data_IF_917499177233
#
_entry.id   IF_917499177233
#
_cell.length_a   1.000
_cell.length_b   1.000
_cell.length_c   1.000
_cell.angle_alpha   90.00
_cell.angle_beta   90.00
_cell.angle_gamma   90.00
#
_symmetry.space_group_name_H-M   'P 1'
#
loop_
_entity.id
_entity.type
_entity.pdbx_description
1 polymer ?
#
# COMPACT_ATOMS: atom_id res chain seq x y z
N UNK A 1 8.69 -4.66 -12.69
CA UNK A 1 8.15 -3.79 -14.11
C UNK A 1 7.10 -3.17 -14.50
N UNK A 2 5.99 -4.21 -14.52
CA UNK A 2 4.80 -3.29 -14.59
C UNK A 2 4.09 -2.60 -13.79
N UNK A 3 4.21 -2.85 -12.22
CA UNK A 3 4.03 -2.57 -11.02
C UNK A 3 4.62 -1.05 -10.86
N UNK A 4 6.18 -0.87 -11.12
CA UNK A 4 6.71 -0.07 -10.55
C UNK A 4 6.66 1.01 -11.82
N UNK A 5 5.91 0.97 -13.39
CA UNK A 5 5.88 2.13 -14.33
C UNK A 5 4.84 2.85 -13.52
N UNK A 6 3.82 1.58 -12.72
CA UNK A 6 2.42 2.63 -12.89
C UNK A 6 2.68 3.07 -11.11
N UNK A 7 3.34 3.02 -10.31
CA UNK A 7 4.01 3.73 -9.32
C UNK A 7 4.87 4.78 -9.80
N UNK A 8 5.76 5.02 -10.67
CA UNK A 8 6.82 6.01 -11.38
C UNK A 8 5.46 7.13 -11.96
N UNK A 9 4.13 6.99 -12.41
CA UNK A 9 3.68 7.68 -13.26
C UNK A 9 2.29 8.42 -12.37
N UNK A 10 1.93 8.15 -11.02
CA UNK A 10 1.44 8.03 -10.11
C UNK A 10 1.82 9.64 -9.57
N UNK A 11 0.76 10.69 -9.79
CA UNK A 11 0.59 12.02 -8.99
C UNK A 11 0.01 11.97 -7.27
N UNK A 12 -0.37 10.85 -7.33
CA UNK A 12 -0.94 10.98 -5.70
C UNK A 12 -0.98 9.36 -5.22
N UNK A 13 0.00 8.97 -5.17
CA UNK A 13 0.97 7.58 -4.87
C UNK A 13 0.33 7.16 -3.10
N UNK A 14 -0.33 6.05 -2.72
CA UNK A 14 -0.35 5.67 -1.82
C UNK A 14 0.14 4.12 -1.45
N UNK A 15 1.17 4.54 -0.19
CA UNK A 15 1.47 3.02 0.31
C UNK A 15 0.37 2.54 1.48
N UNK A 16 -0.71 1.39 1.18
CA UNK A 16 -1.33 1.13 2.23
C UNK A 16 -0.35 -0.34 2.89
N UNK A 17 0.11 -0.04 4.62
CA UNK A 17 0.73 -1.40 5.07
C UNK A 17 -0.44 -2.18 5.99
N UNK A 18 -0.20 -3.36 5.28
CA UNK A 18 -0.67 -4.45 5.65
C UNK A 18 -0.47 -5.19 6.98
N UNK A 19 -0.89 -6.39 7.76
CA UNK A 19 -0.12 -7.05 8.60
C UNK A 19 1.23 -7.77 8.20
N UNK A 20 0.75 -8.07 7.02
CA UNK A 20 2.01 -9.00 5.91
C UNK A 20 3.54 -8.04 6.04
N UNK A 21 3.19 -6.74 6.41
CA UNK A 21 4.63 -5.99 6.49
C UNK A 21 5.08 -6.25 7.38
N UNK A 22 4.32 -6.59 8.86
CA UNK A 22 5.07 -6.54 9.81
C UNK A 22 5.33 -8.24 9.67
N UNK A 23 4.27 -9.30 9.88
CA UNK A 23 4.82 -10.68 10.12
C UNK A 23 5.91 -11.23 8.72
N UNK A 24 5.92 -10.44 7.87
CA UNK A 24 7.10 -10.43 6.36
C UNK A 24 8.56 -10.06 6.93
N UNK A 25 8.66 -9.44 8.43
CA UNK A 25 9.85 -8.63 8.79
C UNK A 25 10.93 -7.69 7.97
N UNK A 26 8.92 -7.08 6.97
CA UNK A 26 9.81 -6.26 5.83
C UNK A 26 9.58 -4.72 6.19
N UNK A 27 9.44 -4.48 7.50
CA UNK A 27 8.88 -2.90 8.31
C UNK A 27 10.36 -1.91 7.94
N UNK A 28 11.62 -2.35 7.47
CA UNK A 28 12.55 -1.30 7.74
C UNK A 28 13.18 -1.65 6.10
N UNK A 29 11.99 -2.26 5.02
CA UNK A 29 12.41 -1.73 3.26
C UNK A 29 11.40 -1.07 3.28
N UNK A 30 10.09 -1.61 3.89
CA UNK A 30 9.10 -0.77 3.39
C UNK A 30 9.13 0.93 3.96
N UNK A 31 9.86 0.71 5.21
CA UNK A 31 9.97 2.33 5.54
C UNK A 31 10.66 3.19 4.63
N UNK A 32 12.48 2.36 4.17
CA UNK A 32 12.83 3.17 3.26
C UNK A 32 12.42 3.28 2.10
N UNK A 33 11.59 2.34 0.90
CA UNK A 33 10.86 2.42 0.23
C UNK A 33 9.76 4.01 0.26
N UNK A 34 8.87 4.26 1.54
CA UNK A 34 8.55 4.79 1.48
C UNK A 34 9.18 6.64 1.59
N UNK A 35 10.44 6.40 2.74
CA UNK A 35 11.00 8.07 2.34
C UNK A 35 11.78 8.37 1.48
N UNK A 36 12.27 6.63 0.79
CA UNK A 36 13.51 7.15 -0.98
C UNK A 36 12.48 8.11 -1.53
N UNK A 37 11.20 7.45 -2.32
CA UNK A 37 10.26 7.73 -2.95
C UNK A 37 9.24 9.19 -2.42
N UNK A 38 9.01 9.45 -1.16
CA UNK A 38 8.53 10.43 -0.20
C UNK A 38 7.37 10.04 -0.51
N UNK A 39 6.66 8.71 -0.74
CA UNK A 39 5.14 8.59 -0.81
C UNK A 39 4.53 8.30 0.46
N UNK A 40 3.25 8.68 0.98
CA UNK A 40 2.85 8.51 2.23
C UNK A 40 1.79 7.26 2.31
N UNK A 41 2.13 7.19 3.47
CA UNK A 41 1.99 6.05 4.60
C UNK A 41 0.33 5.95 4.96
N UNK A 42 -0.40 4.93 4.80
CA UNK A 42 -1.47 4.56 5.41
C UNK A 42 -1.20 2.95 5.81
N UNK A 43 -1.80 2.73 6.66
CA UNK A 43 -1.40 1.35 7.94
C UNK A 43 -3.19 1.09 8.17
N UNK A 44 -3.14 -0.50 7.79
CA UNK A 44 -3.90 -1.48 8.84
C UNK A 44 -4.38 -1.23 9.74
N UNK A 45 -5.12 -1.38 10.78
CA UNK A 45 -4.65 -2.15 12.03
C UNK A 45 -4.06 -3.06 12.38
N UNK A 46 -3.90 -4.15 11.55
CA UNK A 46 -2.70 -5.23 11.64
C UNK A 46 -1.19 -4.69 11.37
N UNK A 47 -1.10 -3.57 10.65
CA UNK A 47 0.01 -3.32 10.06
C UNK A 47 0.50 -2.07 11.00
N UNK A 48 -0.28 -1.29 11.71
CA UNK A 48 -0.19 -0.23 13.13
C UNK A 48 1.56 -0.80 13.24
N UNK A 49 2.47 0.37 13.67
CA UNK A 49 3.66 0.05 13.91
C UNK A 49 4.94 0.13 12.55
N UNK A 50 4.57 -0.78 11.12
CA UNK A 50 5.12 -0.57 10.25
C UNK A 50 5.28 1.00 9.57
N UNK A 51 4.81 1.69 10.44
CA UNK A 51 5.80 3.64 10.02
C UNK A 51 5.31 4.15 11.76
N UNK A 52 6.13 4.63 12.13
CA UNK A 52 6.32 5.56 13.19
C UNK A 52 5.10 6.99 12.54
N UNK A 53 4.00 6.38 14.31
CA UNK A 53 2.97 7.71 13.92
C UNK A 53 2.89 9.32 13.78
N UNK A 54 4.73 9.39 14.13
CA UNK A 54 4.68 10.60 13.95
C UNK A 54 5.78 11.08 13.14
N UNK A 55 6.24 9.68 12.21
CA UNK A 55 6.65 10.47 11.10
C UNK A 55 5.72 11.19 10.04
N UNK A 56 6.64 11.65 9.31
CA UNK A 56 5.87 13.14 8.50
C UNK A 56 4.80 12.43 7.10
N UNK A 57 5.62 11.12 6.72
CA UNK A 57 4.88 10.34 5.94
C UNK A 57 3.79 9.67 6.09
N UNK A 58 3.90 9.82 7.29
CA UNK A 58 2.63 8.61 8.65
C UNK A 58 1.08 9.35 8.39
N UNK A 59 0.16 9.10 7.71
CA UNK A 59 -1.34 9.63 7.59
C UNK A 59 -2.05 8.27 8.78
N UNK A 60 -1.26 8.08 9.60
CA UNK A 60 -1.75 6.68 10.63
C UNK A 60 -2.78 5.82 9.96
N UNK A 61 -3.61 4.85 10.70
CA UNK A 61 -4.40 3.90 10.24
C UNK A 61 -5.55 4.25 9.45
N UNK A 62 -6.34 4.06 8.45
CA UNK A 62 -7.58 3.54 8.09
C UNK A 62 -8.09 2.66 8.19
N UNK A 63 -9.85 2.48 8.02
CA UNK A 63 -11.24 1.65 7.95
C UNK A 63 -11.81 2.17 8.75
N UNK A 64 -12.78 1.35 9.35
CA UNK A 64 -14.18 1.66 10.01
C UNK A 64 -13.83 2.64 11.17
N UNK A 65 -12.98 2.28 12.17
CA UNK A 65 -12.49 3.59 12.84
C UNK A 65 -11.11 3.87 12.91
N UNK A 66 -10.56 3.86 11.46
CA UNK A 66 -9.02 5.24 11.21
C UNK A 66 -9.40 6.23 11.12
N UNK A 67 -8.40 7.22 10.66
CA UNK A 67 -8.51 8.58 10.74
C UNK A 67 -9.40 8.72 9.40
N UNK A 68 -10.08 10.14 9.39
CA UNK A 68 -10.36 10.42 8.17
C UNK A 68 -10.00 10.70 7.47
N UNK A 69 -8.57 11.82 7.57
CA UNK A 69 -7.40 11.93 6.40
C UNK A 69 -6.69 10.85 5.86
N UNK A 70 -6.65 9.66 7.01
CA UNK A 70 -6.00 8.27 5.92
C UNK A 70 -7.16 7.80 5.23
N UNK A 71 -8.21 7.73 5.33
CA UNK A 71 -9.75 6.88 4.33
C UNK A 71 -9.69 8.23 3.62
N UNK A 72 -9.41 9.62 4.02
CA UNK A 72 -9.54 10.77 2.21
C UNK A 72 -8.14 10.45 1.56
N UNK A 73 -7.53 10.06 2.19
CA UNK A 73 -6.37 9.86 1.17
C UNK A 73 -6.39 8.83 0.52
N UNK A 74 -6.48 7.56 1.23
CA UNK A 74 -7.49 6.18 -0.06
C UNK A 74 -8.27 6.50 -1.05
N UNK A 75 -8.98 7.10 -0.13
CA UNK A 75 -10.47 7.55 -1.56
C UNK A 75 -10.14 8.65 -2.78
N UNK A 76 -8.83 9.00 -2.38
CA UNK A 76 -8.34 10.56 -3.55
C UNK A 76 -6.75 9.75 -3.99
N UNK A 77 -6.32 9.05 -3.55
CA UNK A 77 -4.83 8.35 -4.72
C UNK A 77 -5.74 7.94 -6.15
N UNK A 78 -4.40 7.78 -6.94
CA UNK A 78 -4.38 7.41 -8.44
C UNK A 78 -4.39 5.72 -8.65
N UNK A 79 -3.15 5.78 -7.11
CA UNK A 79 -2.19 4.54 -7.34
C UNK A 79 -2.26 4.20 -5.65
N UNK A 80 -2.37 3.13 -5.35
CA UNK A 80 -2.76 2.37 -4.44
C UNK A 80 -1.91 0.81 -4.10
N UNK A 81 -0.62 1.59 -3.14
CA UNK A 81 0.27 0.14 -2.80
C UNK A 81 -0.16 -0.02 -2.19
N UNK A 82 -0.68 -1.71 -2.08
CA UNK A 82 -1.05 -2.26 -1.00
C UNK A 82 -0.09 -3.29 -0.94
N UNK A 83 0.29 -3.40 0.28
CA UNK A 83 1.39 -4.30 0.84
C UNK A 83 0.85 -5.17 1.85
N UNK A 84 1.32 -6.92 1.82
CA UNK A 84 0.54 -7.48 2.88
C UNK A 84 -0.73 -7.38 3.15
N UNK A 85 -2.04 -6.76 2.29
CA UNK A 85 -3.03 -6.15 2.22
C UNK A 85 -3.96 -7.50 2.25
N UNK A 86 -5.17 -7.59 2.86
CA UNK A 86 -6.01 -8.59 2.63
C UNK A 86 -7.59 -8.12 2.30
N UNK A 87 -7.65 -6.79 2.42
CA UNK A 87 -8.65 -5.63 1.98
C UNK A 87 -10.30 -6.24 2.68
N UNK A 88 -9.81 -6.18 3.70
CA UNK A 88 -11.30 -6.90 4.49
C UNK A 88 -12.07 -5.94 5.04
N UNK A 89 -12.93 -6.46 5.32
CA UNK A 89 -14.59 -5.62 5.18
C UNK A 89 -14.77 -4.05 6.29
N UNK A 90 -13.30 -4.46 7.43
CA UNK A 90 -13.43 -3.05 8.47
C UNK A 90 -12.36 -2.29 7.60
N UNK A 91 -11.80 -2.37 6.92
CA UNK A 91 -10.70 -1.79 6.01
C UNK A 91 -11.68 -1.06 5.16
N UNK A 92 -12.00 -2.03 3.97
CA UNK A 92 -13.07 -1.21 2.62
C UNK A 92 -14.17 -0.64 2.92
N UNK A 93 -14.92 -1.14 3.94
CA UNK A 93 -16.01 -0.84 4.23
C UNK A 93 -17.27 -1.39 3.17
N UNK A 94 -17.06 -0.33 1.67
CA UNK A 94 -17.99 -0.63 0.76
C UNK A 94 -16.91 -0.74 -0.33
N UNK A 95 -16.44 -2.09 -1.16
CA UNK A 95 -16.10 -2.56 -1.72
C UNK A 95 -15.88 -1.58 -2.95
N UNK A 96 -17.19 -0.98 -3.74
CA UNK A 96 -17.33 -0.32 -4.71
C UNK A 96 -16.80 1.01 -4.53
N UNK A 97 -16.48 1.72 -3.49
CA UNK A 97 -16.14 2.91 -3.32
C UNK A 97 -14.42 2.90 -2.18
N UNK A 98 -14.30 1.96 -2.72
CA UNK A 98 -12.65 1.92 -1.64
C UNK A 98 -11.53 2.22 -3.15
N UNK A 99 -11.07 3.45 -3.06
CA UNK A 99 -9.76 4.03 -3.66
C UNK A 99 -10.51 3.76 -5.31
N UNK A 100 -11.47 4.53 -5.64
CA UNK A 100 -12.54 4.55 -6.36
C UNK A 100 -12.06 4.47 -8.00
N UNK A 101 -10.91 5.33 -8.22
CA UNK A 101 -10.22 5.81 -9.22
C UNK A 101 -8.37 5.45 -9.15
N UNK A 102 -7.95 4.29 -7.84
CA UNK A 102 -6.85 3.62 -8.18
C UNK A 102 -6.65 3.09 -9.35
N UNK A 103 -4.96 2.82 -9.27
CA UNK A 103 -4.68 1.53 -10.17
C UNK A 103 -4.14 1.38 -8.82
N UNK A 104 -4.62 -0.20 -8.81
CA UNK A 104 -4.45 -1.44 -7.65
C UNK A 104 -3.00 -2.01 -7.29
N UNK A 105 -1.91 -1.37 -7.03
CA UNK A 105 -0.79 -2.82 -6.84
C UNK A 105 -0.60 -3.24 -5.57
N UNK A 106 -1.02 -4.61 -6.01
CA UNK A 106 -0.95 -5.77 -4.69
C UNK A 106 -0.73 -6.86 -4.51
N UNK A 107 0.86 -6.63 -3.51
CA UNK A 107 1.54 -7.53 -3.27
C UNK A 107 0.93 -8.46 -1.83
N UNK A 108 1.18 -9.46 -2.03
CA UNK A 108 0.66 -10.61 -1.39
C UNK A 108 1.50 -11.67 -1.53
N UNK A 109 1.92 -12.37 -0.35
CA UNK A 109 2.49 -13.79 -0.31
C UNK A 109 1.20 -15.23 -0.58
N UNK A 110 0.09 -14.82 -0.19
CA UNK A 110 -0.96 -15.68 -0.48
C UNK A 110 -1.82 -15.14 -1.90
N UNK A 111 -1.95 -16.09 -3.11
CA UNK A 111 -2.18 -15.88 -3.98
C UNK A 111 -3.87 -15.63 -4.34
N UNK A 112 -4.10 -16.66 -2.90
CA UNK A 112 -5.70 -16.60 -2.83
C UNK A 112 -6.10 -15.27 -2.29
N UNK A 113 -5.33 -14.36 -1.74
CA UNK A 113 -5.94 -12.75 -1.64
C UNK A 113 -6.04 -12.11 -2.49
N UNK A 114 -5.06 -12.33 -3.42
CA UNK A 114 -4.71 -11.54 -4.48
C UNK A 114 -6.41 -11.16 -5.77
N UNK A 115 -6.62 -10.11 -5.84
CA UNK A 115 -8.03 -9.79 -6.60
C UNK A 115 -9.20 -10.55 -5.71
N UNK A 116 -9.40 -10.98 -4.64
CA UNK A 116 -10.45 -11.42 -3.67
C UNK A 116 -11.49 -10.76 -3.59
N UNK A 117 -11.40 -9.41 -3.27
CA UNK A 117 -12.45 -8.41 -2.59
C UNK A 117 -11.89 -7.15 -3.55
N UNK A 118 -11.18 -6.43 -3.90
CA UNK A 118 -10.33 -5.34 -4.74
C UNK A 118 -9.26 -6.11 -5.67
N UNK A 119 -9.91 -5.51 -7.09
CA UNK A 119 -9.10 -6.13 -8.02
C UNK A 119 -7.62 -5.88 -7.79
N UNK A 120 -6.71 -5.88 -7.99
CA UNK A 120 -5.40 -5.51 -8.38
C UNK A 120 -5.18 -5.73 -10.03
N UNK A 121 -4.60 -4.29 -10.29
CA UNK A 121 -4.20 -3.87 -11.59
C UNK A 121 -3.11 -4.76 -11.95
N UNK A 122 -1.92 -4.43 -10.77
CA UNK A 122 -0.93 -4.62 -10.73
C UNK A 122 -0.49 -6.11 -9.68
N UNK A 123 -1.02 -7.16 -9.71
CA UNK A 123 -0.38 -8.42 -9.18
C UNK A 123 0.81 -8.38 -8.73
N UNK A 124 1.11 -8.70 -7.58
CA UNK A 124 2.28 -9.04 -7.31
C UNK A 124 2.90 -10.60 -6.09
N UNK A 125 2.60 -11.73 -6.36
CA UNK A 125 2.72 -12.54 -5.49
C UNK A 125 4.14 -12.87 -5.00
N UNK A 126 4.23 -12.00 -3.64
CA UNK A 126 5.91 -12.74 -3.36
C UNK A 126 5.90 -12.48 -1.57
N UNK A 127 7.05 -12.73 -0.44
CA UNK A 127 7.51 -12.08 0.38
C UNK A 127 7.32 -10.52 0.35
N UNK A 128 6.79 -9.64 1.03
CA UNK A 128 6.77 -8.76 1.38
C UNK A 128 7.66 -7.57 1.11
N UNK A 129 9.25 -8.18 1.51
CA UNK A 129 10.23 -7.40 1.71
C UNK A 129 11.39 -7.53 -0.08
N UNK A 130 10.60 -9.02 0.00
CA UNK A 130 11.31 -9.49 -1.66
C UNK A 130 11.31 -8.50 -2.26
N UNK A 131 9.33 -8.72 -2.75
CA UNK A 131 8.54 -7.35 -3.78
C UNK A 131 9.10 -6.24 -3.56
N UNK A 132 8.89 -5.70 -2.55
CA UNK A 132 9.55 -4.14 -2.30
C UNK A 132 11.05 -3.77 -3.04
N UNK A 133 11.64 -4.69 -2.47
CA UNK A 133 13.37 -4.48 -3.50
C UNK A 133 13.16 -4.60 -4.99
N UNK A 134 12.18 -5.65 -5.12
CA UNK A 134 12.27 -5.97 -6.96
C UNK A 134 11.30 -4.61 -7.20
N UNK A 135 10.37 -4.22 -7.05
CA UNK A 135 9.70 -3.12 -7.55
C UNK A 135 10.42 -1.81 -7.38
N UNK A 136 11.06 -1.71 -6.36
CA UNK A 136 12.10 -0.39 -6.13
C UNK A 136 13.14 -0.92 -7.08
N UNK A 137 13.69 -1.45 -7.41
CA UNK A 137 14.77 -1.88 -8.00
C UNK A 137 14.89 -1.69 -9.58
N UNK A 138 13.30 -1.88 -10.05
CA UNK A 138 12.36 -1.62 -11.30
C UNK A 138 12.49 -0.44 -11.67
N UNK A 139 12.25 0.51 -10.66
CA UNK A 139 12.18 1.91 -10.82
C UNK A 139 12.80 2.56 -11.15
N UNK A 140 12.76 3.78 -12.14
CA UNK A 140 13.77 4.74 -12.25
C UNK A 140 13.62 6.35 -11.56
N UNK A 141 12.64 6.29 -11.64
CA UNK A 141 12.46 7.86 -10.87
C UNK A 141 11.37 7.75 -9.99
N UNK A 142 11.27 8.21 -8.46
CA UNK A 142 10.23 8.35 -7.76
C UNK A 142 8.59 9.31 -8.41
N UNK A 143 7.55 8.91 -7.98
CA UNK A 143 6.63 9.36 -8.08
C UNK A 143 6.47 10.82 -8.13
N UNK A 144 5.60 11.82 -8.48
CA UNK A 144 5.60 13.21 -8.32
C UNK A 144 4.40 13.31 -7.00
#
# INVERSE_FOLDING_TARGET
EAAARAIERAEKPLLLFGGGVVKGDATDVARQFATEHQIPVVTTMPGIGAMPEDHELCLSWAGMHGTGYANMAITHTDCLIAIGTRFDDRLTGGIDTFAPEAEVVHIDIDPAEISKNIHADYPVVGDAGRAIERVDAEMTASPD
#
